data_IF_136515597045
#
_entry.id   IF_136515597045
#
_cell.length_a   1.000
_cell.length_b   1.000
_cell.length_c   1.000
_cell.angle_alpha   90.00
_cell.angle_beta   90.00
_cell.angle_gamma   90.00
#
_symmetry.space_group_name_H-M   'P 1'
#
loop_
_entity.id
_entity.type
_entity.pdbx_description
1 polymer ?
#
# COMPACT_ATOMS: atom_id res chain seq x y z
N UNK A 1 4.66 0.79 18.36
CA UNK A 1 3.61 1.12 17.39
C UNK A 1 2.78 0.67 16.93
N UNK A 2 1.38 0.88 17.71
CA UNK A 2 0.32 0.18 17.73
C UNK A 2 -0.57 0.01 15.96
N UNK A 3 -0.97 -1.49 15.71
CA UNK A 3 -1.56 -1.65 14.74
C UNK A 3 -2.98 -1.59 14.56
N UNK A 4 -3.29 -1.28 13.50
CA UNK A 4 -4.69 -0.77 13.08
C UNK A 4 -4.99 -1.96 12.21
N UNK A 5 -6.43 -2.57 12.27
CA UNK A 5 -7.16 -3.20 10.99
C UNK A 5 -7.69 -2.03 9.84
N UNK A 6 -7.06 -2.72 8.90
CA UNK A 6 -7.25 -2.41 7.25
C UNK A 6 -7.59 -3.55 6.59
N UNK A 7 -8.49 -3.55 5.76
CA UNK A 7 -8.91 -3.74 4.34
C UNK A 7 -8.03 -4.39 3.68
N UNK A 8 -7.63 -5.39 3.25
CA UNK A 8 -6.67 -5.96 2.22
C UNK A 8 -7.31 -5.97 0.75
N UNK A 9 -7.18 -5.09 -0.70
CA UNK A 9 -7.40 -5.67 -1.32
C UNK A 9 -6.71 -5.94 -2.74
N UNK A 10 -7.19 -6.45 -3.53
CA UNK A 10 -6.20 -6.79 -4.77
C UNK A 10 -6.66 -6.21 -5.71
N UNK A 11 -6.22 -6.00 -6.67
CA UNK A 11 -6.55 -5.58 -7.88
C UNK A 11 -6.33 -6.53 -9.05
N UNK A 12 -7.67 -6.82 -9.72
CA UNK A 12 -7.94 -7.92 -10.86
C UNK A 12 -8.40 -7.34 -11.85
N UNK A 13 -7.39 -8.12 -12.68
CA UNK A 13 -8.06 -7.28 -14.21
C UNK A 13 -8.15 -8.84 -15.09
N UNK A 14 -9.46 -8.97 -15.57
CA UNK A 14 -10.15 -9.85 -15.79
C UNK A 14 -10.39 -9.67 -17.42
N UNK A 15 -10.65 -10.75 -18.49
CA UNK A 15 -10.79 -9.96 -19.58
C UNK A 15 -12.15 -10.58 -19.79
N UNK A 16 -13.10 -9.03 -20.02
CA UNK A 16 -14.85 -8.95 -19.89
C UNK A 16 -14.84 -9.10 -21.43
N UNK A 17 -15.82 -8.91 -22.01
CA UNK A 17 -16.41 -9.30 -23.21
C UNK A 17 -16.24 -7.87 -23.98
N UNK A 18 -16.07 -7.05 -23.55
CA UNK A 18 -16.29 -5.61 -23.95
C UNK A 18 -14.44 -5.09 -23.91
N UNK A 19 -13.46 -5.51 -23.23
CA UNK A 19 -12.17 -5.46 -22.87
C UNK A 19 -12.13 -5.89 -21.66
N UNK A 20 -10.78 -5.68 -21.20
CA UNK A 20 -10.57 -5.59 -19.77
C UNK A 20 -10.53 -5.02 -18.97
N UNK A 21 -11.53 -5.58 -17.70
CA UNK A 21 -12.16 -5.28 -16.50
C UNK A 21 -11.20 -5.00 -15.51
N UNK A 22 -11.37 -4.27 -14.43
CA UNK A 22 -10.35 -4.10 -13.27
C UNK A 22 -11.38 -3.72 -12.23
N UNK A 23 -11.37 -4.81 -11.29
CA UNK A 23 -11.93 -4.76 -9.84
C UNK A 23 -10.94 -4.74 -8.72
N UNK A 24 -11.44 -4.16 -7.73
CA UNK A 24 -10.91 -4.36 -6.52
C UNK A 24 -11.34 -5.46 -5.35
N UNK A 25 -10.97 -6.89 -5.14
CA UNK A 25 -11.61 -7.76 -4.33
C UNK A 25 -10.88 -7.97 -3.14
N UNK A 26 -11.82 -7.86 -1.97
CA UNK A 26 -11.38 -7.87 -0.96
C UNK A 26 -10.90 -9.27 -0.90
N UNK A 27 -9.09 -9.60 0.09
CA UNK A 27 -8.95 -10.46 -0.35
C UNK A 27 -8.42 -11.17 1.80
N UNK A 28 -8.63 -10.04 2.48
CA UNK A 28 -8.68 -10.30 3.69
C UNK A 28 -8.58 -8.50 4.78
N UNK A 29 -8.41 -8.93 5.93
CA UNK A 29 -8.04 -7.66 7.22
C UNK A 29 -6.78 -7.90 7.52
N UNK A 30 -6.26 -7.06 7.89
CA UNK A 30 -4.72 -6.94 7.96
C UNK A 30 -4.66 -5.96 9.31
N UNK A 31 -3.82 -6.37 10.60
CA UNK A 31 -2.96 -5.22 10.91
C UNK A 31 -2.29 -4.63 10.58
N UNK A 32 -1.60 -3.59 10.27
CA UNK A 32 -1.07 -2.25 9.68
C UNK A 32 -0.80 -1.37 11.24
N UNK A 33 0.01 -0.65 11.50
CA UNK A 33 0.95 0.31 11.19
C UNK A 33 1.25 0.97 10.63
N UNK A 34 0.78 2.47 10.68
CA UNK A 34 1.19 3.66 9.48
C UNK A 34 1.85 3.77 10.56
N UNK A 35 3.12 4.48 9.69
CA UNK A 35 4.17 5.44 9.94
C UNK A 35 4.49 6.55 8.74
N UNK A 36 4.35 7.84 9.18
CA UNK A 36 5.14 9.20 8.15
C UNK A 36 6.17 9.45 8.41
N UNK A 37 7.29 8.74 7.32
CA UNK A 37 8.52 9.41 7.33
C UNK A 37 8.60 11.05 6.38
N UNK A 38 9.40 11.36 6.80
CA UNK A 38 9.97 12.29 6.09
C UNK A 38 11.55 12.32 5.05
N UNK A 39 11.44 11.78 3.93
CA UNK A 39 12.76 11.70 3.36
C UNK A 39 13.44 12.90 2.44
N UNK A 40 14.69 13.11 2.81
CA UNK A 40 15.32 14.26 2.66
C UNK A 40 15.38 13.73 1.17
N UNK A 41 15.30 14.22 -0.38
CA UNK A 41 16.12 13.70 -1.55
C UNK A 41 16.62 15.28 -2.04
N UNK A 42 17.58 15.07 -2.61
CA UNK A 42 18.51 15.99 -3.40
C UNK A 42 18.92 16.26 -4.85
N UNK A 43 17.93 16.97 -5.32
CA UNK A 43 18.36 16.69 -6.84
C UNK A 43 18.87 18.79 -7.50
N UNK A 44 20.01 18.38 -7.86
CA UNK A 44 20.49 19.58 -8.35
C UNK A 44 20.55 21.00 -7.49
N UNK A 45 21.28 21.35 -6.38
CA UNK A 45 21.18 21.83 -5.53
C UNK A 45 19.32 22.14 -4.79
N UNK A 46 18.92 21.63 -4.59
CA UNK A 46 17.71 21.78 -3.70
C UNK A 46 17.14 20.92 -3.17
N UNK A 47 17.01 21.26 -2.03
CA UNK A 47 16.51 20.49 -0.69
C UNK A 47 15.24 19.81 -1.01
N UNK A 48 14.57 18.79 -1.18
CA UNK A 48 13.00 18.49 -0.88
C UNK A 48 12.21 17.28 0.10
N UNK A 49 12.08 17.99 0.84
CA UNK A 49 11.09 16.46 2.18
C UNK A 49 9.82 16.38 1.19
N UNK A 50 10.05 15.04 0.99
CA UNK A 50 9.36 13.76 0.68
C UNK A 50 8.39 13.35 1.23
N UNK A 51 7.56 13.96 1.74
CA UNK A 51 6.02 12.33 2.95
C UNK A 51 6.14 11.60 2.29
N UNK A 52 6.64 10.40 3.11
CA UNK A 52 5.97 9.22 2.29
C UNK A 52 5.58 8.65 3.65
N UNK A 53 4.01 7.59 3.32
CA UNK A 53 3.80 6.85 4.47
C UNK A 53 4.26 5.22 3.69
N UNK A 54 4.91 4.61 5.40
CA UNK A 54 5.01 3.61 6.08
C UNK A 54 4.23 2.48 6.52
N UNK A 55 3.89 1.51 5.91
CA UNK A 55 3.19 0.55 6.44
C UNK A 55 4.46 -0.96 7.31
N UNK A 56 3.96 -1.36 8.56
CA UNK A 56 4.52 -2.63 9.34
C UNK A 56 3.61 -3.71 9.68
N UNK A 57 3.63 -4.58 8.34
CA UNK A 57 2.51 -5.78 8.91
C UNK A 57 3.12 -7.05 9.21
N UNK A 58 1.98 -8.21 10.04
CA UNK A 58 2.29 -9.42 9.85
C UNK A 58 2.24 -10.07 8.80
N UNK A 59 1.38 -9.67 7.87
CA UNK A 59 0.96 -9.92 6.61
C UNK A 59 2.04 -10.59 5.58
N UNK A 60 1.84 -11.67 5.08
CA UNK A 60 3.54 -12.29 4.17
C UNK A 60 3.16 -12.43 2.92
N UNK A 61 1.66 -12.64 2.42
CA UNK A 61 1.17 -13.34 1.22
C UNK A 61 1.22 -12.55 0.29
N UNK A 62 1.84 -11.53 0.49
CA UNK A 62 1.77 -10.38 -1.19
C UNK A 62 3.02 -11.19 -2.17
N UNK A 63 2.16 -11.14 -3.17
CA UNK A 63 2.88 -11.56 -4.61
C UNK A 63 3.46 -10.58 -5.31
N UNK A 64 4.60 -10.45 -6.38
CA UNK A 64 5.12 -9.68 -6.94
C UNK A 64 4.33 -9.57 -8.28
N UNK A 65 4.40 -8.29 -8.10
CA UNK A 65 3.80 -7.55 -9.69
C UNK A 65 1.98 -7.57 -9.43
N UNK A 66 1.77 -8.14 -8.49
CA UNK A 66 0.40 -7.63 -8.15
C UNK A 66 0.16 -5.94 -7.45
N UNK A 67 -1.01 -5.33 -8.11
CA UNK A 67 -1.38 -4.47 -7.21
C UNK A 67 -2.20 -4.41 -5.93
N UNK A 68 -2.08 -3.74 -5.10
CA UNK A 68 -2.65 -3.93 -3.49
C UNK A 68 -3.17 -2.62 -2.81
N UNK A 69 -4.45 -2.89 -2.61
CA UNK A 69 -4.73 -1.28 -1.35
C UNK A 69 -5.40 -1.85 -0.49
N UNK A 70 -4.96 -1.23 0.68
CA UNK A 70 -5.61 -1.31 2.17
C UNK A 70 -6.44 0.26 1.92
N UNK A 71 -7.38 -0.02 2.94
CA UNK A 71 -8.19 1.00 3.48
C UNK A 71 -8.54 0.87 4.86
N UNK A 72 -9.20 1.78 5.26
CA UNK A 72 -10.27 1.35 6.42
C UNK A 72 -10.92 2.82 6.58
N UNK A 73 -11.76 2.89 7.65
CA UNK A 73 -13.01 4.24 7.77
C UNK A 73 -12.65 5.71 7.19
N UNK A 74 -11.51 6.16 6.71
CA UNK A 74 -10.88 7.14 7.11
C UNK A 74 -9.72 7.24 5.81
N UNK A 75 -9.51 6.70 5.42
CA UNK A 75 -8.51 6.22 4.57
C UNK A 75 -8.18 5.09 3.31
N UNK A 76 -7.38 5.66 2.57
CA UNK A 76 -7.18 4.29 1.39
C UNK A 76 -5.54 4.81 1.05
N UNK A 77 -4.59 3.64 1.16
CA UNK A 77 -3.60 3.33 0.50
C UNK A 77 -3.43 2.17 -0.87
N UNK A 78 -2.50 3.08 -1.74
CA UNK A 78 -1.97 1.77 -2.20
C UNK A 78 -0.85 1.54 -1.83
N UNK A 79 -0.47 0.07 -2.18
CA UNK A 79 0.86 -0.35 -1.87
C UNK A 79 1.68 -0.13 -3.19
N UNK A 80 2.55 0.89 -3.02
CA UNK A 80 3.21 0.61 -4.29
C UNK A 80 4.67 0.04 -4.00
N UNK A 81 5.03 -0.27 -2.94
CA UNK A 81 5.78 -1.25 -2.52
C UNK A 81 6.01 -2.15 -1.70
N UNK A 82 6.64 -3.29 -1.47
CA UNK A 82 6.77 -4.30 -0.30
C UNK A 82 7.68 -4.89 -0.26
N UNK A 83 8.44 -5.16 1.04
CA UNK A 83 9.64 -6.11 1.29
C UNK A 83 9.00 -6.89 2.94
N UNK A 84 8.79 -8.45 1.95
CA UNK A 84 8.59 -9.91 3.18
C UNK A 84 9.82 -9.70 3.84
N UNK A 85 9.78 -10.01 5.05
CA UNK A 85 10.56 -10.54 5.58
C UNK A 85 10.06 -11.10 7.33
N UNK A 86 10.89 -11.10 8.46
CA UNK A 86 10.58 -11.38 9.97
C UNK A 86 8.69 -10.12 9.98
N UNK A 87 8.92 -8.96 9.54
CA UNK A 87 7.66 -8.01 9.26
C UNK A 87 7.54 -7.80 7.74
N UNK A 88 6.40 -7.66 7.31
CA UNK A 88 6.44 -7.34 5.79
C UNK A 88 6.05 -5.27 5.69
N UNK A 89 7.64 -4.43 5.53
CA UNK A 89 7.26 -3.10 5.30
C UNK A 89 6.71 -3.08 3.62
N UNK A 90 5.40 -2.04 4.32
CA UNK A 90 5.34 -1.39 2.70
C UNK A 90 5.11 -0.23 2.61
N UNK A 91 5.24 0.19 1.71
CA UNK A 91 5.83 2.00 0.86
C UNK A 91 4.25 1.99 0.60
N UNK A 92 3.65 2.92 1.15
CA UNK A 92 2.65 3.61 0.83
C UNK A 92 2.12 4.85 0.50
N UNK A 93 1.44 4.97 -0.61
CA UNK A 93 0.20 6.31 -1.18
C UNK A 93 -0.29 6.42 -0.85
N UNK A 94 -0.92 7.42 -0.45
CA UNK A 94 -2.42 7.55 0.00
C UNK A 94 -3.65 7.70 -1.33
N UNK A 95 -4.14 7.43 -1.47
CA UNK A 95 -5.40 7.76 -2.52
C UNK A 95 -6.33 8.44 -1.94
N UNK A 96 -6.54 9.96 -2.56
CA UNK A 96 -7.70 11.09 -2.38
C UNK A 96 -8.96 10.14 -2.61
N UNK A 97 -9.76 9.53 -1.69
CA UNK A 97 -10.75 9.39 -2.16
C UNK A 97 -11.97 10.70 -2.17
#
# INVERSE_FOLDING_TARGET
MTKQPFNLYQIVTTNGRYGEETEEVLIDTIGVAISQQHMKSFTNEIQYYIKVETGLTSYQNFTVGENYFISDSNTKYEIQSFIVGRWTQLQLKQVIV
#
